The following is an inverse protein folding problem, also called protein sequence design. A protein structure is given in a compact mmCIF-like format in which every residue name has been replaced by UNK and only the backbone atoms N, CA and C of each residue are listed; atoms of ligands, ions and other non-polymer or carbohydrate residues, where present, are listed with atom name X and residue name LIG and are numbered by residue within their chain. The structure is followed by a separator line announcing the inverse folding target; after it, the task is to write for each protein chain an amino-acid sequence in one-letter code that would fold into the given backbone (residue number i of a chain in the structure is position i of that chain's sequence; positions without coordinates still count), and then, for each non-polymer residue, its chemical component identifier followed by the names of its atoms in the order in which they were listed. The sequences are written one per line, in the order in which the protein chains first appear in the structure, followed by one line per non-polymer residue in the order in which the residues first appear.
data_IF_260330967545
#
_entry.id   IF_260330967545
#
_cell.length_a   1.000
_cell.length_b   1.000
_cell.length_c   1.000
_cell.angle_alpha   90.00
_cell.angle_beta   90.00
_cell.angle_gamma   90.00
#
_symmetry.space_group_name_H-M   'P 1'
#
loop_
_entity.id
_entity.type
_entity.pdbx_description
1 polymer ?
#
# COMPACT_ATOMS: atom_id res chain seq x y z
N UNK A 1 -6.38 -7.60 1.54
CA UNK A 1 -6.48 -6.68 0.57
C UNK A 1 -7.07 -5.66 0.28
N UNK A 2 -8.38 -5.70 0.70
CA UNK A 2 -9.43 -5.04 0.22
C UNK A 2 -9.38 -3.59 1.02
N UNK A 3 -9.10 -4.00 2.68
CA UNK A 3 -8.53 -3.12 3.39
C UNK A 3 -7.77 -1.85 2.79
N UNK A 4 -7.31 -1.65 2.28
CA UNK A 4 -6.23 -1.24 1.33
C UNK A 4 -6.44 -0.19 0.65
N UNK A 5 -7.46 -1.22 -0.27
CA UNK A 5 -7.93 -0.61 -1.62
C UNK A 5 -9.19 0.43 -0.90
N UNK A 6 -9.40 0.05 -0.12
CA UNK A 6 -10.82 0.88 0.18
C UNK A 6 -10.27 2.24 1.14
N UNK A 7 -8.83 2.29 1.61
CA UNK A 7 -8.89 3.42 2.57
C UNK A 7 -7.91 4.09 1.37
N UNK A 8 -7.52 3.79 0.36
CA UNK A 8 -7.10 4.36 -0.45
C UNK A 8 -8.25 5.55 -1.48
N UNK A 9 -9.35 4.37 -1.62
CA UNK A 9 -10.85 5.19 -2.06
C UNK A 9 -11.60 6.51 -1.12
N UNK A 10 -11.05 5.73 -0.07
CA UNK A 10 -11.65 6.78 1.12
C UNK A 10 -10.90 7.70 1.48
N UNK A 11 -9.57 7.97 0.63
CA UNK A 11 -8.75 9.07 0.96
C UNK A 11 -8.28 9.76 -0.27
N UNK A 12 -9.03 9.17 -1.56
CA UNK A 12 -9.03 10.14 -2.79
C UNK A 12 -7.70 9.83 -3.33
N UNK A 13 -7.01 8.44 -2.98
CA UNK A 13 -5.68 7.96 -3.65
C UNK A 13 -5.65 6.82 -4.46
N UNK A 14 -4.68 6.99 -5.27
CA UNK A 14 -4.92 6.08 -6.40
C UNK A 14 -3.75 5.11 -5.96
N UNK A 15 -3.68 3.48 -6.31
CA UNK A 15 -2.59 2.50 -6.45
C UNK A 15 -1.54 3.55 -7.01
N UNK A 16 -1.54 3.90 -8.24
CA UNK A 16 -0.35 4.54 -8.94
C UNK A 16 0.05 5.91 -7.87
N UNK A 17 -0.34 6.77 -7.31
CA UNK A 17 -0.38 7.84 -6.00
C UNK A 17 0.63 6.79 -5.41
N UNK A 18 0.48 5.77 -4.50
CA UNK A 18 0.73 5.02 -3.38
C UNK A 18 2.44 4.48 -3.93
N UNK A 19 2.48 3.58 -5.17
CA UNK A 19 3.28 3.61 -5.49
C UNK A 19 4.58 4.05 -5.73
N UNK A 20 4.02 6.01 -6.57
CA UNK A 20 5.08 6.66 -6.38
C UNK A 20 5.45 7.24 -4.75
N UNK A 21 4.78 7.06 -4.12
CA UNK A 21 4.89 7.82 -2.74
C UNK A 21 6.28 6.62 -1.64
N UNK A 22 5.74 5.51 -2.46
CA UNK A 22 6.34 4.61 -1.59
C UNK A 22 7.91 4.28 -2.44
N UNK A 23 8.13 5.17 -3.74
CA UNK A 23 9.16 4.46 -4.85
C UNK A 23 9.14 3.03 -5.05
N UNK A 24 7.93 2.66 -5.66
CA UNK A 24 7.94 1.38 -6.24
C UNK A 24 7.25 1.27 -7.74
N UNK A 25 7.14 0.73 -8.33
CA UNK A 25 6.48 0.60 -9.47
C UNK A 25 5.09 -0.29 -9.23
N UNK A 26 4.22 0.55 -10.10
CA UNK A 26 3.13 0.35 -10.05
C UNK A 26 2.38 -0.81 -10.33
N UNK A 27 3.03 -2.28 -10.77
CA UNK A 27 3.51 -3.21 -11.26
C UNK A 27 4.03 -4.42 -10.32
N UNK A 28 4.80 -3.86 -9.77
CA UNK A 28 5.31 -4.70 -8.41
C UNK A 28 4.27 -4.75 -6.87
N UNK A 29 3.69 -3.27 -6.87
CA UNK A 29 2.70 -3.07 -5.73
C UNK A 29 1.19 -3.55 -6.14
N UNK A 30 1.42 -3.90 -7.76
CA UNK A 30 -0.05 -4.79 -7.77
C UNK A 30 0.25 -6.16 -7.82
N UNK A 31 1.20 -6.58 -7.81
CA UNK A 31 1.60 -8.33 -7.25
C UNK A 31 1.59 -8.29 -6.28
N UNK A 32 2.32 -7.60 -5.10
CA UNK A 32 2.22 -7.56 -3.92
C UNK A 32 0.54 -7.60 -3.19
N UNK A 33 -0.44 -6.59 -4.20
CA UNK A 33 -1.23 -6.19 -3.75
C UNK A 33 -2.32 -7.16 -3.78
N UNK A 34 -2.26 -8.36 -5.06
CA UNK A 34 -2.72 -9.25 -5.55
C UNK A 34 -2.10 -10.92 -4.90
N UNK A 35 -1.17 -10.64 -3.51
CA UNK A 35 -0.70 -11.70 -2.93
C UNK A 35 0.76 -12.71 -3.60
N UNK A 36 0.63 -12.12 -4.60
CA UNK A 36 1.89 -12.82 -5.62
C UNK A 36 3.52 -12.13 -5.19
N UNK A 37 3.73 -11.59 -3.86
CA UNK A 37 4.62 -11.13 -3.42
C UNK A 37 4.48 -10.79 -1.85
N UNK A 38 5.24 -11.91 -1.13
CA UNK A 38 4.45 -11.50 0.49
C UNK A 38 5.42 -9.90 0.77
N UNK A 39 4.52 -9.20 1.52
CA UNK A 39 4.64 -7.84 1.83
C UNK A 39 5.44 -7.79 2.84
N UNK A 40 6.83 -7.48 2.71
CA UNK A 40 7.74 -7.25 3.82
C UNK A 40 7.75 -6.29 4.82
N UNK A 41 8.21 -6.34 6.33
CA UNK A 41 8.02 -5.44 7.37
C UNK A 41 8.16 -3.40 6.55
N UNK A 42 9.19 -3.86 5.88
CA UNK A 42 9.86 -2.65 5.19
C UNK A 42 8.80 -2.04 4.64
N UNK A 43 7.95 -2.93 3.71
CA UNK A 43 6.99 -2.02 2.77
C UNK A 43 6.05 -1.83 3.39
N UNK A 44 5.01 -2.56 4.34
CA UNK A 44 4.25 -2.42 5.34
C UNK A 44 4.51 -0.78 6.21
N UNK A 45 5.67 -0.52 6.91
CA UNK A 45 6.16 0.53 6.94
C UNK A 45 5.95 1.64 5.91
N UNK A 46 6.60 1.67 5.18
CA UNK A 46 6.20 2.87 4.18
C UNK A 46 4.81 3.01 3.08
N UNK A 47 3.98 2.08 3.33
CA UNK A 47 2.51 1.98 3.04
C UNK A 47 2.25 2.53 4.55
N UNK A 48 2.05 2.45 5.65
CA UNK A 48 1.84 3.06 6.76
C UNK A 48 1.93 4.68 6.95
N UNK A 49 3.04 4.74 6.38
CA UNK A 49 3.92 6.29 6.21
C UNK A 49 3.21 7.23 5.53
N UNK A 50 2.97 6.48 4.49
CA UNK A 50 2.15 7.16 3.00
C UNK A 50 0.89 7.50 3.32
N UNK A 51 -0.16 6.53 4.08
CA UNK A 51 -1.22 6.62 4.47
C UNK A 51 -1.68 8.01 5.65
N UNK A 52 -0.86 8.14 6.59
CA UNK A 52 -0.61 8.47 7.90
C UNK A 52 -1.55 7.33 9.02
N UNK A 53 -0.97 6.50 8.51
CA UNK A 53 -1.99 5.32 9.41
C UNK A 53 -1.22 3.94 10.08
N UNK A 54 -1.33 3.72 11.25
CA UNK A 54 -0.99 2.44 12.24
C UNK A 54 -0.70 1.24 11.37
N UNK A 55 0.89 0.78 11.13
CA UNK A 55 0.98 -0.17 10.80
C UNK A 55 -0.63 -1.66 11.48
N UNK A 56 -0.83 -1.69 12.30
CA UNK A 56 -1.59 -2.41 13.12
C UNK A 56 -2.92 -2.53 12.85
N UNK A 57 -3.34 -1.15 12.25
CA UNK A 57 -4.36 -0.38 11.69
C UNK A 57 -4.52 -1.00 10.20
N UNK A 58 -3.61 -1.32 9.43
CA UNK A 58 -3.39 -1.14 8.32
C UNK A 58 -3.44 -2.77 8.11
N UNK A 59 -2.99 -3.88 8.88
CA UNK A 59 -2.51 -5.04 8.23
C UNK A 59 -3.17 -6.17 9.60
#
# INVERSE_FOLDING_TARGET
MDKLIKILAKQGRSRRWLADKIGMHEVTLSKILNGKNPLTSEIKKKIANALDIPIDILF
#
